data_IF_468945776739
#
_entry.id   IF_468945776739
#
_cell.length_a   1.000
_cell.length_b   1.000
_cell.length_c   1.000
_cell.angle_alpha   90.00
_cell.angle_beta   90.00
_cell.angle_gamma   90.00
#
_symmetry.space_group_name_H-M   'P 1'
#
loop_
_entity.id
_entity.type
_entity.pdbx_description
1 polymer ?
#
# COMPACT_ATOMS: atom_id res chain seq x y z
N UNK A 1 -28.44 42.63 73.70
CA UNK A 1 -27.61 44.05 73.11
C UNK A 1 -27.27 43.45 71.45
N UNK A 2 -27.95 44.05 70.60
CA UNK A 2 -28.51 44.26 68.96
C UNK A 2 -26.79 44.48 68.49
N UNK A 3 -26.65 43.35 67.70
CA UNK A 3 -25.94 44.14 66.78
C UNK A 3 -25.93 43.49 65.20
N UNK A 4 -26.79 43.62 64.19
CA UNK A 4 -27.45 43.45 63.27
C UNK A 4 -26.57 44.18 62.22
N UNK A 5 -25.72 42.76 61.33
CA UNK A 5 -24.57 43.41 60.75
C UNK A 5 -25.53 42.68 59.69
N UNK A 6 -25.62 44.09 58.48
CA UNK A 6 -26.38 43.76 57.19
C UNK A 6 -25.36 43.59 56.44
N UNK A 7 -25.21 42.82 55.97
CA UNK A 7 -24.28 42.35 54.42
C UNK A 7 -24.84 42.79 53.16
N UNK A 8 -24.61 43.63 52.80
CA UNK A 8 -25.11 44.48 51.29
C UNK A 8 -24.26 43.38 50.36
N UNK A 9 -25.08 42.34 49.71
CA UNK A 9 -25.07 41.78 48.43
C UNK A 9 -24.26 42.82 47.54
N UNK A 10 -23.02 42.84 47.09
CA UNK A 10 -22.95 43.43 45.70
C UNK A 10 -22.96 42.23 44.70
N UNK A 11 -23.79 42.71 44.05
CA UNK A 11 -24.08 42.28 42.52
C UNK A 11 -23.09 42.72 42.07
N UNK A 12 -21.98 41.77 41.86
CA UNK A 12 -20.85 41.70 40.58
C UNK A 12 -21.57 41.32 39.96
N UNK A 13 -21.75 42.49 38.44
CA UNK A 13 -22.09 41.96 36.67
C UNK A 13 -21.27 41.16 36.84
N UNK A 14 -21.18 39.95 36.61
CA UNK A 14 -20.38 39.18 35.79
C UNK A 14 -20.65 39.79 34.37
N UNK A 15 -19.40 40.29 33.68
CA UNK A 15 -19.30 40.27 32.75
C UNK A 15 -19.27 38.99 31.49
N UNK A 16 -19.99 39.40 31.29
CA UNK A 16 -20.07 38.39 29.47
C UNK A 16 -19.20 38.38 29.05
N UNK A 17 -18.21 37.32 29.63
CA UNK A 17 -17.02 37.56 28.97
C UNK A 17 -17.58 35.97 27.80
N UNK A 18 -17.89 36.83 26.54
CA UNK A 18 -17.73 36.09 25.56
C UNK A 18 -17.08 34.92 25.53
N UNK A 19 -16.93 33.66 26.04
CA UNK A 19 -16.02 33.08 25.77
C UNK A 19 -16.32 32.13 24.01
N UNK A 20 -15.64 33.10 23.62
CA UNK A 20 -15.57 32.48 22.05
C UNK A 20 -14.83 30.70 22.34
N UNK A 21 -15.60 30.06 22.12
CA UNK A 21 -15.46 28.70 22.38
C UNK A 21 -14.58 28.56 20.89
N UNK A 22 -13.20 29.46 20.99
CA UNK A 22 -12.21 28.68 20.09
C UNK A 22 -12.50 27.36 20.24
N UNK A 23 -13.56 26.77 18.70
CA UNK A 23 -13.61 25.62 18.54
C UNK A 23 -12.39 25.00 17.93
N UNK A 24 -11.61 24.53 18.54
CA UNK A 24 -10.32 23.71 18.23
C UNK A 24 -10.92 22.44 17.52
N UNK A 25 -11.52 22.77 16.66
CA UNK A 25 -11.51 22.14 15.26
C UNK A 25 -10.33 21.22 14.54
N UNK A 26 -9.16 21.75 15.61
CA UNK A 26 -8.06 21.68 14.77
C UNK A 26 -8.26 19.95 15.09
N UNK A 27 -8.84 19.43 14.91
CA UNK A 27 -8.48 17.61 14.24
C UNK A 27 -7.84 17.91 13.48
N UNK A 28 -6.72 18.27 13.63
CA UNK A 28 -5.74 17.98 12.39
C UNK A 28 -5.57 15.88 12.51
N UNK A 29 -6.58 15.76 11.43
CA UNK A 29 -6.31 13.95 10.95
C UNK A 29 -4.81 14.18 11.14
N UNK A 30 -4.57 13.27 12.38
CA UNK A 30 -3.05 12.82 12.27
C UNK A 30 -2.21 12.03 11.03
N UNK A 31 -1.84 12.35 10.48
CA UNK A 31 -0.93 11.91 8.88
C UNK A 31 -0.50 10.93 9.19
N UNK A 32 -0.41 10.45 10.43
CA UNK A 32 -0.51 8.77 10.71
C UNK A 32 -1.31 7.55 10.46
N UNK A 33 -2.37 8.34 10.12
CA UNK A 33 -3.63 7.27 9.67
C UNK A 33 -3.33 6.65 8.24
N UNK A 34 -2.37 7.71 7.65
CA UNK A 34 -2.03 7.19 5.97
C UNK A 34 -0.76 6.16 6.32
N UNK A 35 0.25 6.11 7.46
CA UNK A 35 0.95 5.07 6.73
C UNK A 35 0.51 3.51 7.34
N UNK A 36 -0.71 2.66 6.27
CA UNK A 36 -0.65 1.93 6.07
C UNK A 36 0.20 1.06 5.23
N UNK A 37 0.74 0.57 5.32
CA UNK A 37 1.74 -0.04 4.23
C UNK A 37 0.59 -0.50 3.01
N UNK A 38 0.82 0.89 2.01
CA UNK A 38 0.55 0.63 0.69
C UNK A 38 1.45 -0.84 0.13
N UNK A 39 0.62 -1.78 0.11
CA UNK A 39 1.08 -3.45 -0.37
C UNK A 39 1.60 -2.34 -1.76
N UNK A 40 2.96 -2.46 -1.69
CA UNK A 40 3.25 -1.85 -3.21
C UNK A 40 3.25 -2.34 -4.74
N UNK A 41 3.27 -1.86 -5.64
CA UNK A 41 2.36 -2.72 -6.86
C UNK A 41 3.50 -2.72 -7.59
N UNK A 42 3.71 -4.04 -7.89
CA UNK A 42 5.04 -4.28 -9.04
C UNK A 42 4.30 -4.69 -10.44
N UNK A 43 4.40 -4.08 -11.65
CA UNK A 43 4.09 -4.39 -13.17
C UNK A 43 4.68 -4.54 -13.65
N UNK A 44 4.77 -6.18 -14.77
CA UNK A 44 5.04 -6.19 -15.59
C UNK A 44 4.16 -7.07 -16.45
N UNK A 45 4.84 -6.09 -17.94
CA UNK A 45 4.05 -6.11 -19.17
C UNK A 45 5.03 -7.24 -20.01
N UNK A 46 3.89 -8.37 -20.87
CA UNK A 46 4.15 -9.53 -21.26
C UNK A 46 4.09 -9.07 -22.61
N UNK A 47 4.83 -8.57 -23.90
CA UNK A 47 4.51 -8.05 -25.20
C UNK A 47 5.85 -8.70 -25.88
N UNK A 48 5.41 -9.03 -27.06
CA UNK A 48 6.26 -9.41 -28.14
C UNK A 48 7.06 -10.66 -27.63
N UNK A 49 6.85 -11.41 -27.28
CA UNK A 49 7.49 -12.32 -26.36
C UNK A 49 8.39 -11.95 -25.58
N UNK A 50 8.64 -10.93 -24.57
CA UNK A 50 9.64 -10.47 -23.74
C UNK A 50 8.72 -10.00 -22.41
N UNK A 51 9.38 -9.92 -20.94
CA UNK A 51 9.07 -9.85 -20.11
C UNK A 51 9.29 -8.22 -19.91
N UNK A 52 9.07 -7.31 -19.57
CA UNK A 52 8.88 -5.88 -19.33
C UNK A 52 8.30 -5.19 -17.69
N UNK A 53 9.37 -4.90 -17.34
CA UNK A 53 10.63 -4.92 -16.97
C UNK A 53 11.52 -6.25 -17.05
N UNK A 54 12.65 -6.85 -17.41
CA UNK A 54 13.09 -8.42 -17.42
C UNK A 54 13.31 -8.31 -15.87
N UNK A 55 14.12 -7.67 -15.35
CA UNK A 55 14.02 -7.75 -14.04
C UNK A 55 13.29 -6.76 -13.10
N UNK A 56 12.31 -6.91 -12.12
CA UNK A 56 11.88 -5.94 -11.51
C UNK A 56 12.56 -6.02 -9.94
N UNK A 57 13.03 -4.74 -9.57
CA UNK A 57 13.24 -4.89 -8.13
C UNK A 57 12.14 -4.41 -7.44
N UNK A 58 11.53 -4.95 -6.19
CA UNK A 58 10.39 -4.86 -5.10
C UNK A 58 10.84 -4.82 -4.03
N UNK A 59 10.15 -4.30 -3.08
CA UNK A 59 10.10 -4.62 -1.29
C UNK A 59 9.39 -6.05 -1.14
N UNK A 60 9.88 -6.61 0.38
CA UNK A 60 9.20 -7.48 0.89
C UNK A 60 7.54 -7.19 0.98
N UNK A 61 6.40 -7.41 0.86
CA UNK A 61 5.30 -7.36 1.10
C UNK A 61 4.56 -7.23 -0.21
N UNK A 62 5.10 -6.70 -1.39
CA UNK A 62 5.02 -6.45 -3.04
C UNK A 62 3.74 -7.38 -3.55
N UNK A 63 3.14 -7.09 -4.26
CA UNK A 63 2.22 -7.69 -5.33
C UNK A 63 2.98 -7.58 -6.52
N UNK A 64 3.28 -8.32 -7.25
CA UNK A 64 3.82 -8.53 -8.95
C UNK A 64 2.54 -9.10 -9.27
N UNK A 65 2.01 -8.06 -10.31
CA UNK A 65 0.98 -8.83 -11.92
C UNK A 65 1.56 -8.71 -13.08
N UNK A 66 1.39 -9.35 -13.74
CA UNK A 66 1.88 -10.17 -15.14
C UNK A 66 0.79 -9.87 -15.74
N UNK A 67 0.69 -8.48 -16.56
CA UNK A 67 -0.21 -8.60 -17.94
C UNK A 67 0.13 -9.40 -19.16
N UNK A 68 -0.75 -10.11 -20.09
CA UNK A 68 -0.42 -10.65 -21.32
C UNK A 68 -0.73 -9.26 -22.09
N UNK A 69 -0.07 -8.84 -22.90
CA UNK A 69 -0.13 -7.99 -23.94
C UNK A 69 0.13 -8.55 -25.77
N UNK A 70 0.44 -9.67 -25.53
CA UNK A 70 0.49 -10.52 -27.06
C UNK A 70 -0.77 -10.84 -27.62
N UNK A 71 -0.95 -11.26 -28.65
CA UNK A 71 -2.25 -12.16 -29.00
C UNK A 71 -2.52 -13.46 -29.32
N UNK A 72 -1.08 -13.58 -27.97
CA UNK A 72 -1.09 -15.72 -27.96
C UNK A 72 -0.78 -15.54 -26.68
N UNK A 73 -1.51 -16.45 -25.90
CA UNK A 73 -1.30 -17.52 -24.71
C UNK A 73 0.09 -17.59 -24.22
N UNK A 74 0.61 -16.49 -23.71
CA UNK A 74 1.71 -16.78 -22.29
C UNK A 74 1.88 -17.81 -21.02
N UNK A 75 2.51 -17.97 -20.61
CA UNK A 75 2.56 -18.65 -18.73
C UNK A 75 3.35 -18.26 -17.90
N UNK A 76 3.19 -18.00 -16.28
CA UNK A 76 4.57 -17.69 -15.71
C UNK A 76 5.03 -19.30 -14.82
N UNK A 77 5.87 -19.05 -14.88
CA UNK A 77 6.35 -20.61 -13.84
C UNK A 77 7.84 -20.01 -12.76
N UNK A 78 8.28 -20.28 -11.66
CA UNK A 78 8.85 -20.22 -11.15
C UNK A 78 9.95 -21.42 -11.66
N UNK A 79 11.09 -21.00 -11.89
CA UNK A 79 12.58 -22.23 -12.21
C UNK A 79 12.37 -23.34 -11.08
N UNK A 80 12.00 -22.73 -9.47
CA UNK A 80 12.12 -23.41 -8.50
C UNK A 80 10.98 -24.01 -8.10
N UNK A 81 10.02 -23.90 -8.34
CA UNK A 81 8.99 -23.73 -7.38
C UNK A 81 8.47 -22.83 -6.37
N UNK A 82 8.84 -21.79 -6.50
CA UNK A 82 9.05 -20.54 -5.22
C UNK A 82 8.35 -19.83 -5.05
N UNK A 83 7.28 -20.18 -5.75
CA UNK A 83 5.79 -19.69 -6.14
C UNK A 83 5.01 -20.46 -7.24
N UNK A 84 3.78 -19.98 -7.11
CA UNK A 84 2.69 -21.05 -7.83
C UNK A 84 3.09 -20.45 -9.26
N UNK A 85 2.65 -21.13 -10.15
CA UNK A 85 2.82 -21.05 -11.46
C UNK A 85 0.83 -20.51 -11.86
N UNK A 86 1.20 -19.62 -12.33
CA UNK A 86 -0.30 -19.50 -13.41
C UNK A 86 -0.64 -20.20 -13.91
N UNK A 87 -1.96 -20.21 -14.11
CA UNK A 87 -2.72 -21.06 -15.77
C UNK A 87 -1.97 -20.10 -17.12
N UNK A 88 -2.79 -20.75 -18.40
CA UNK A 88 -2.06 -19.70 -19.29
C UNK A 88 -2.99 -18.74 -19.15
N UNK A 89 -2.64 -17.45 -19.29
CA UNK A 89 -3.07 -16.12 -19.77
C UNK A 89 -3.29 -15.19 -21.18
N UNK A 90 -4.73 -15.59 -21.41
CA UNK A 90 -5.05 -15.32 -22.75
C UNK A 90 -4.52 -13.87 -22.71
N UNK A 91 -4.18 -13.21 -23.97
CA UNK A 91 -4.71 -11.36 -24.60
C UNK A 91 -5.31 -10.48 -23.06
N UNK A 92 -4.69 -9.74 -22.50
CA UNK A 92 -5.09 -9.06 -21.34
C UNK A 92 -5.83 -9.72 -20.19
N UNK A 93 -5.43 -10.95 -19.93
CA UNK A 93 -5.17 -11.64 -18.81
C UNK A 93 -4.14 -11.20 -17.79
N UNK A 94 -4.38 -11.75 -16.60
CA UNK A 94 -3.17 -11.40 -15.56
C UNK A 94 -3.20 -12.15 -14.65
N UNK A 95 -2.11 -12.21 -14.31
CA UNK A 95 -1.57 -13.00 -13.18
C UNK A 95 -1.14 -12.28 -11.99
N UNK A 96 -1.03 -12.51 -10.58
CA UNK A 96 -0.79 -11.92 -9.23
C UNK A 96 -0.07 -12.71 -8.43
N UNK A 97 1.18 -12.39 -7.83
CA UNK A 97 1.79 -13.38 -6.83
C UNK A 97 2.18 -12.01 -5.83
N UNK A 98 2.05 -12.02 -4.47
CA UNK A 98 2.90 -11.49 -3.34
C UNK A 98 4.08 -11.94 -2.95
N UNK A 99 5.08 -11.58 -2.99
CA UNK A 99 6.75 -11.70 -2.67
C UNK A 99 7.08 -11.33 -0.66
N UNK A 100 6.94 -12.40 0.03
CA UNK A 100 6.95 -11.44 1.16
C UNK A 100 8.46 -12.32 1.95
N UNK A 101 9.12 -13.28 0.71
CA UNK A 101 10.46 -12.92 1.46
C UNK A 101 11.24 -12.76 0.46
N UNK A 102 12.47 -11.83 1.14
CA UNK A 102 13.59 -11.46 0.13
C UNK A 102 14.32 -12.49 -0.68
N UNK A 103 14.76 -12.20 -1.38
CA UNK A 103 15.65 -13.06 -2.44
C UNK A 103 15.25 -13.10 -3.74
N UNK A 104 16.02 -13.74 -4.62
CA UNK A 104 16.12 -13.73 -6.16
C UNK A 104 15.13 -14.55 -6.71
N UNK A 105 14.17 -14.48 -7.57
CA UNK A 105 13.18 -15.36 -7.80
C UNK A 105 13.18 -15.24 -9.73
N UNK A 106 13.74 -16.47 -9.61
CA UNK A 106 14.00 -16.44 -11.77
C UNK A 106 12.41 -17.16 -12.11
N UNK A 107 12.29 -16.63 -13.37
CA UNK A 107 11.05 -17.68 -13.50
C UNK A 107 11.14 -17.39 -14.99
N UNK A 108 10.26 -17.97 -15.91
CA UNK A 108 10.54 -18.03 -17.27
C UNK A 108 8.78 -18.46 -17.72
N UNK A 109 8.15 -17.92 -19.36
CA UNK A 109 7.18 -19.00 -19.82
C UNK A 109 7.35 -19.73 -19.81
N UNK A 110 6.76 -21.20 -19.38
CA UNK A 110 6.14 -22.02 -19.79
C UNK A 110 5.66 -22.33 -21.07
N UNK A 111 5.32 -21.51 -22.30
CA UNK A 111 4.57 -22.08 -22.91
C UNK A 111 5.58 -21.55 -24.10
N UNK A 112 6.89 -20.60 -23.77
CA UNK A 112 7.79 -19.94 -24.62
C UNK A 112 9.07 -19.82 -23.71
N UNK A 113 10.31 -21.16 -23.13
CA UNK A 113 10.68 -21.19 -22.35
C UNK A 113 11.99 -20.56 -22.59
N UNK A 114 12.15 -19.95 -24.03
CA UNK A 114 13.60 -18.81 -23.62
C UNK A 114 12.56 -17.44 -22.86
N UNK A 115 11.43 -16.97 -22.71
CA UNK A 115 11.26 -15.76 -22.21
C UNK A 115 11.51 -16.17 -20.82
N UNK A 116 12.24 -15.39 -20.26
CA UNK A 116 12.77 -15.47 -19.04
C UNK A 116 12.97 -13.87 -18.40
N UNK A 117 12.32 -13.60 -16.82
CA UNK A 117 12.68 -13.04 -16.23
C UNK A 117 13.40 -13.04 -14.67
N UNK A 118 13.21 -12.01 -13.84
CA UNK A 118 13.51 -12.09 -12.49
C UNK A 118 12.85 -11.18 -11.88
N UNK A 119 12.66 -11.47 -10.11
CA UNK A 119 12.29 -10.39 -9.23
C UNK A 119 13.09 -10.69 -8.28
N UNK A 120 13.33 -9.67 -7.84
CA UNK A 120 14.56 -9.18 -6.97
C UNK A 120 13.60 -8.56 -5.64
N UNK A 121 13.33 -9.46 -4.75
CA UNK A 121 12.79 -8.95 -3.35
C UNK A 121 13.33 -8.49 -2.14
N UNK A 122 14.19 -7.19 -1.76
CA UNK A 122 14.89 -6.84 -1.01
C UNK A 122 13.95 -6.88 0.58
N UNK A 123 14.38 -6.46 1.51
CA UNK A 123 13.74 -6.35 2.64
C UNK A 123 12.97 -4.96 2.81
N UNK A 124 11.70 -5.25 3.37
CA UNK A 124 11.28 -4.15 3.86
C UNK A 124 11.93 -3.45 4.92
N UNK A 125 11.55 -1.67 4.41
CA UNK A 125 12.06 -1.28 5.34
C UNK A 125 10.87 -1.02 6.55
N UNK A 126 11.13 -1.90 7.74
CA UNK A 126 10.39 -1.44 8.83
C UNK A 126 11.46 -0.34 9.73
#
# INVERSE_FOLDING_TARGET
MSTTNTVRSALVAAGLGAATATTLAAVVAPGWAQTLPHASAGAISIDNFTFTPQTLTVKAGTTVTWTNKDDIPHGIASENNAFARSKALDTDDNYSFTFTTPGTYKYFCYVHPHMTGTIVVEPSNE
#
